data_IF_976778641302
#
_entry.id   IF_976778641302
#
_cell.length_a   1.000
_cell.length_b   1.000
_cell.length_c   1.000
_cell.angle_alpha   90.00
_cell.angle_beta   90.00
_cell.angle_gamma   90.00
#
_symmetry.space_group_name_H-M   'P 1'
#
loop_
_entity.id
_entity.type
_entity.pdbx_description
1 polymer ?
#
# COMPACT_ATOMS: atom_id res chain seq x y z
N UNK A 1 54.93 -28.26 -35.28
CA UNK A 1 53.69 -28.78 -34.37
C UNK A 1 53.22 -27.54 -34.80
N UNK A 2 51.89 -27.19 -35.34
CA UNK A 2 50.40 -28.04 -35.84
C UNK A 2 49.68 -27.49 -34.61
N UNK A 3 48.52 -26.79 -35.46
CA UNK A 3 47.04 -27.08 -34.56
C UNK A 3 47.35 -26.75 -32.91
N UNK A 4 46.20 -25.77 -32.73
CA UNK A 4 44.85 -25.48 -33.66
C UNK A 4 43.92 -24.49 -32.95
N UNK A 5 42.88 -24.02 -34.42
CA UNK A 5 42.21 -23.26 -34.41
C UNK A 5 40.74 -23.29 -33.61
N UNK A 6 40.30 -22.43 -33.17
CA UNK A 6 39.27 -22.89 -32.25
C UNK A 6 38.10 -21.92 -32.35
N UNK A 7 37.09 -21.56 -33.96
CA UNK A 7 36.06 -20.93 -34.00
C UNK A 7 34.91 -21.77 -33.53
N UNK A 8 34.37 -20.44 -32.83
CA UNK A 8 32.85 -20.49 -31.77
C UNK A 8 31.93 -19.72 -32.97
N UNK A 9 31.14 -20.39 -34.12
CA UNK A 9 30.43 -19.59 -34.69
C UNK A 9 28.74 -19.46 -33.61
N UNK A 10 28.93 -18.95 -32.90
CA UNK A 10 27.34 -18.26 -32.58
C UNK A 10 26.97 -17.30 -33.77
N UNK A 11 25.26 -18.35 -33.95
CA UNK A 11 23.98 -17.95 -34.61
C UNK A 11 23.48 -17.14 -33.24
N UNK A 12 23.08 -16.35 -34.01
CA UNK A 12 21.86 -15.85 -33.21
C UNK A 12 20.99 -15.65 -33.98
N UNK A 13 19.66 -16.34 -33.65
CA UNK A 13 18.62 -16.69 -34.05
C UNK A 13 17.42 -15.43 -34.07
N UNK A 14 17.38 -14.67 -35.00
CA UNK A 14 16.27 -13.87 -34.95
C UNK A 14 15.07 -14.38 -34.55
N UNK A 15 14.35 -13.88 -33.30
CA UNK A 15 13.04 -14.21 -33.36
C UNK A 15 12.51 -13.25 -32.47
N UNK A 16 11.25 -12.35 -33.00
CA UNK A 16 10.57 -11.73 -32.66
C UNK A 16 9.84 -12.17 -31.26
N UNK A 17 10.38 -11.28 -30.39
CA UNK A 17 10.00 -11.38 -28.76
C UNK A 17 9.64 -10.07 -28.73
N UNK A 18 7.75 -9.86 -28.62
CA UNK A 18 7.56 -9.01 -28.03
C UNK A 18 8.22 -8.38 -26.17
N UNK A 19 8.63 -6.93 -26.07
CA UNK A 19 9.02 -6.85 -25.15
C UNK A 19 7.83 -6.70 -24.21
N UNK A 20 7.98 -7.69 -23.40
CA UNK A 20 7.66 -8.03 -21.94
C UNK A 20 8.69 -6.60 -21.72
N UNK A 21 8.03 -5.72 -20.60
CA UNK A 21 8.51 -5.46 -20.07
C UNK A 21 8.65 -5.50 -18.57
N UNK A 22 9.97 -6.27 -18.40
CA UNK A 22 10.30 -6.69 -17.21
C UNK A 22 10.74 -5.52 -16.19
N UNK A 23 9.81 -4.71 -15.55
CA UNK A 23 10.17 -3.98 -14.32
C UNK A 23 11.00 -4.59 -13.84
N UNK A 24 11.96 -3.73 -13.57
CA UNK A 24 13.40 -4.31 -12.72
C UNK A 24 12.88 -4.35 -11.27
N UNK A 25 13.58 -5.52 -10.42
CA UNK A 25 12.79 -5.84 -9.53
C UNK A 25 12.78 -4.77 -8.32
N UNK A 26 11.23 -4.30 -7.58
CA UNK A 26 10.58 -3.32 -6.87
C UNK A 26 11.57 -3.22 -5.44
N UNK A 27 12.11 -2.08 -5.30
CA UNK A 27 13.43 -1.78 -4.49
C UNK A 27 12.75 -1.65 -3.20
N UNK A 28 11.44 -1.22 -3.04
CA UNK A 28 10.78 -1.20 -1.98
C UNK A 28 9.80 -2.41 -1.72
N UNK A 29 9.94 -3.21 -0.52
CA UNK A 29 9.59 -3.91 -0.40
C UNK A 29 8.33 -3.21 0.52
N UNK A 30 6.80 -3.39 0.14
CA UNK A 30 6.11 -3.08 1.23
C UNK A 30 5.92 -4.00 2.24
N UNK A 31 6.88 -4.36 3.82
CA UNK A 31 6.98 -5.31 4.19
C UNK A 31 5.77 -5.81 4.93
N UNK A 32 6.17 -7.52 4.96
CA UNK A 32 4.97 -8.50 4.47
C UNK A 32 5.34 -8.36 6.53
N UNK A 33 3.60 -7.25 6.61
CA UNK A 33 2.92 -7.29 7.62
C UNK A 33 3.14 -7.89 9.20
N UNK A 34 4.97 -7.67 9.83
CA UNK A 34 5.18 -7.57 10.34
C UNK A 34 4.88 -6.52 11.45
N UNK A 35 4.74 -5.41 10.81
CA UNK A 35 4.77 -4.59 11.94
C UNK A 35 3.33 -3.32 11.65
N UNK A 36 2.18 -4.21 12.60
CA UNK A 36 0.60 -3.62 12.37
C UNK A 36 -0.30 -4.75 12.25
N UNK A 37 -0.75 -4.71 13.78
CA UNK A 37 -2.93 -5.53 13.56
C UNK A 37 -3.45 -4.34 13.04
N UNK A 38 -3.16 -4.86 11.13
CA UNK A 38 -4.50 -4.08 10.63
C UNK A 38 -5.95 -4.15 11.47
N UNK A 39 -6.59 -3.13 12.16
CA UNK A 39 -8.03 -3.39 12.62
C UNK A 39 -8.65 -3.11 11.86
N UNK A 40 -9.55 -3.06 10.82
CA UNK A 40 -10.42 -2.37 10.23
C UNK A 40 -12.01 -2.80 10.29
N UNK A 41 -12.11 -2.04 11.39
CA UNK A 41 -13.10 -1.43 12.00
C UNK A 41 -14.15 -0.94 10.74
N UNK A 42 -15.22 -2.01 10.15
CA UNK A 42 -16.94 -1.22 9.64
C UNK A 42 -17.46 -1.45 10.66
N UNK A 43 -17.85 -0.05 10.45
CA UNK A 43 -19.10 0.11 11.00
C UNK A 43 -20.11 0.02 9.66
N UNK A 44 -20.25 -1.39 9.14
CA UNK A 44 -20.92 -2.10 8.04
C UNK A 44 -22.40 -1.98 7.97
N UNK A 45 -22.90 -0.98 8.49
CA UNK A 45 -24.67 -0.15 8.74
C UNK A 45 -24.95 0.23 8.39
N UNK A 46 -24.83 1.26 7.62
CA UNK A 46 -25.16 2.83 7.25
C UNK A 46 -25.59 2.79 5.38
N UNK A 47 -25.31 1.67 4.42
CA UNK A 47 -25.64 2.77 3.57
C UNK A 47 -24.70 3.91 2.62
N UNK A 48 -23.76 4.23 3.17
CA UNK A 48 -23.19 5.18 3.02
C UNK A 48 -21.99 4.90 2.00
N UNK A 49 -21.95 5.86 0.87
CA UNK A 49 -20.77 5.57 -0.04
C UNK A 49 -19.96 5.65 0.45
N UNK A 50 -19.18 6.12 1.19
CA UNK A 50 -17.96 6.08 2.33
C UNK A 50 -17.90 4.84 3.74
N UNK A 51 -16.96 4.27 3.53
CA UNK A 51 -16.68 3.61 4.70
C UNK A 51 -15.46 4.24 5.45
N UNK A 52 -15.01 3.86 6.41
CA UNK A 52 -14.31 3.64 7.96
C UNK A 52 -13.27 2.69 7.99
N UNK A 53 -12.16 2.63 8.44
CA UNK A 53 -11.07 2.17 8.11
C UNK A 53 -10.73 1.91 8.84
N UNK A 54 -9.80 1.62 10.43
CA UNK A 54 -8.45 1.39 10.84
C UNK A 54 -7.44 0.88 10.95
N UNK A 55 -6.25 1.77 10.80
CA UNK A 55 -4.91 0.81 10.80
C UNK A 55 -4.10 1.00 12.03
N UNK A 56 -3.62 0.25 12.89
CA UNK A 56 -3.04 0.05 13.79
C UNK A 56 -1.55 -0.52 13.60
N UNK A 57 -0.45 0.70 13.84
CA UNK A 57 1.00 0.10 13.92
C UNK A 57 1.62 0.01 15.09
N UNK A 58 2.61 -0.84 15.25
CA UNK A 58 3.46 -0.87 16.60
C UNK A 58 4.47 0.19 16.71
N UNK A 59 5.13 0.61 15.68
CA UNK A 59 5.89 1.85 15.44
C UNK A 59 5.50 3.11 15.72
N UNK A 60 6.50 3.49 16.69
CA UNK A 60 6.35 4.88 17.18
C UNK A 60 6.81 5.36 16.36
N UNK A 61 7.74 5.72 15.82
CA UNK A 61 8.43 6.57 14.85
C UNK A 61 8.24 6.01 13.47
N UNK A 62 7.31 6.25 12.73
CA UNK A 62 7.18 6.13 11.38
C UNK A 62 7.78 6.76 10.64
N UNK A 63 8.51 7.91 10.65
CA UNK A 63 9.15 8.62 9.87
C UNK A 63 10.61 8.03 9.55
N UNK A 64 11.13 7.29 10.01
CA UNK A 64 12.37 6.20 9.94
C UNK A 64 11.55 5.41 8.47
N UNK A 65 13.13 5.13 7.70
CA UNK A 65 12.84 4.36 6.33
C UNK A 65 12.70 2.82 6.72
N UNK A 66 11.21 2.21 6.17
CA UNK A 66 11.31 1.36 6.28
C UNK A 66 12.19 -0.13 6.22
N UNK A 67 12.86 -1.37 6.74
CA UNK A 67 13.40 -2.21 5.96
C UNK A 67 14.31 -1.85 4.55
N UNK A 68 15.26 -1.18 4.56
CA UNK A 68 16.03 -1.35 3.07
C UNK A 68 15.51 -0.69 2.19
N UNK A 69 14.56 0.18 2.28
CA UNK A 69 13.87 0.69 1.68
C UNK A 69 13.94 2.68 1.55
N UNK A 70 13.93 3.42 0.64
CA UNK A 70 14.00 4.98 1.39
C UNK A 70 12.50 5.63 1.15
N UNK A 71 11.64 4.66 1.55
CA UNK A 71 10.55 5.17 1.92
C UNK A 71 9.82 5.08 3.51
N UNK A 72 9.65 6.08 3.68
CA UNK A 72 9.69 6.03 5.49
C UNK A 72 8.48 4.98 5.87
N UNK A 73 8.50 4.63 6.89
CA UNK A 73 7.22 3.50 7.67
C UNK A 73 5.70 4.59 7.42
N UNK A 74 5.49 5.92 7.26
CA UNK A 74 4.33 6.34 6.71
C UNK A 74 4.37 6.38 5.57
N UNK A 75 5.16 6.59 4.36
CA UNK A 75 4.67 6.47 3.36
C UNK A 75 4.58 5.10 2.86
N UNK A 76 4.78 3.84 3.58
CA UNK A 76 4.78 2.14 3.53
C UNK A 76 3.10 2.28 4.23
N UNK A 77 2.86 2.92 5.01
CA UNK A 77 1.52 2.86 5.63
C UNK A 77 0.25 3.53 5.03
N UNK A 78 0.43 4.74 4.16
CA UNK A 78 -0.12 5.44 3.34
C UNK A 78 -0.48 4.62 2.11
N UNK A 79 0.85 4.11 1.85
CA UNK A 79 0.48 2.94 0.19
C UNK A 79 -0.50 1.96 0.89
N UNK A 80 0.06 1.35 1.85
CA UNK A 80 -0.86 0.22 2.18
C UNK A 80 -2.70 0.86 2.35
N UNK A 81 -2.77 1.84 2.78
CA UNK A 81 -4.39 2.50 2.85
C UNK A 81 -4.84 2.22 1.48
N UNK A 82 -3.84 2.91 0.56
CA UNK A 82 -4.09 3.15 -0.83
C UNK A 82 -4.76 1.65 -1.36
N UNK A 83 -3.94 1.22 -1.63
CA UNK A 83 -3.78 -0.81 -1.98
C UNK A 83 -5.22 -1.02 -1.16
N UNK A 84 -5.43 -1.06 0.09
CA UNK A 84 -6.48 -1.54 0.79
C UNK A 84 -7.92 -1.37 0.35
N UNK A 85 -7.98 0.13 0.08
CA UNK A 85 -9.06 1.53 -0.66
C UNK A 85 -9.87 0.60 -1.74
N UNK A 86 -8.54 0.01 -2.67
CA UNK A 86 -8.58 -0.12 -4.29
C UNK A 86 -9.36 -1.07 -4.13
N UNK A 87 -8.87 -2.26 -3.50
CA UNK A 87 -9.22 -3.82 -2.86
C UNK A 87 -11.06 -3.79 -2.60
N UNK A 88 -11.50 -2.86 -1.76
CA UNK A 88 -12.33 -2.95 -1.65
C UNK A 88 -13.68 -2.31 -2.17
N UNK A 89 -13.18 -1.14 -3.15
CA UNK A 89 -13.66 -0.44 -4.48
C UNK A 89 -14.35 -1.55 -5.04
N UNK A 90 -13.11 -2.48 -5.50
CA UNK A 90 -13.81 -3.82 -6.49
C UNK A 90 -14.40 -4.78 -6.12
N UNK A 91 -14.55 -5.04 -4.63
CA UNK A 91 -15.29 -6.18 -4.19
C UNK A 91 -16.83 -6.15 -4.25
N UNK A 92 -17.16 -6.89 -5.34
CA UNK A 92 -18.51 -6.89 -6.08
C UNK A 92 -19.63 -6.59 -4.54
N UNK A 93 -19.34 -7.62 -3.64
CA UNK A 93 -20.53 -7.10 -2.40
C UNK A 93 -20.59 -5.90 -2.02
N UNK A 94 -20.00 -4.86 -2.33
CA UNK A 94 -20.02 -3.56 -1.50
C UNK A 94 -20.20 -2.35 -3.04
N UNK A 95 -21.13 -2.92 -3.90
CA UNK A 95 -21.61 -1.81 -5.05
C UNK A 95 -21.64 -0.42 -4.37
N UNK A 96 -21.15 0.32 -4.54
CA UNK A 96 -21.69 1.42 -3.73
C UNK A 96 -20.82 2.32 -2.87
N UNK A 97 -19.05 1.66 -2.98
CA UNK A 97 -18.41 2.07 -1.86
C UNK A 97 -17.76 3.17 -3.25
N UNK A 98 -17.72 4.41 -2.54
CA UNK A 98 -16.62 5.76 -3.01
C UNK A 98 -15.18 6.01 -2.57
N UNK A 99 -15.22 5.17 -1.74
CA UNK A 99 -14.23 5.56 -1.02
C UNK A 99 -13.97 5.04 0.60
N UNK A 100 -13.11 5.24 0.99
CA UNK A 100 -12.90 4.71 2.72
C UNK A 100 -12.05 6.26 3.48
N UNK A 101 -12.18 6.35 4.75
CA UNK A 101 -12.06 6.67 5.50
C UNK A 101 -10.69 6.46 6.44
N UNK A 102 -9.45 6.49 6.55
CA UNK A 102 -8.81 5.55 7.30
C UNK A 102 -8.73 6.13 8.63
N UNK A 103 -8.63 5.92 9.73
CA UNK A 103 -8.24 6.62 11.11
C UNK A 103 -6.80 5.36 11.19
N UNK A 104 -5.59 6.33 11.20
CA UNK A 104 -4.12 5.77 11.22
C UNK A 104 -3.77 5.73 12.68
N UNK A 105 -3.12 5.13 13.37
CA UNK A 105 -2.65 4.63 14.63
C UNK A 105 -1.87 4.05 15.07
N UNK A 106 -0.84 4.99 15.63
CA UNK A 106 0.58 4.48 15.24
C UNK A 106 0.83 4.14 17.41
N UNK A 107 2.30 3.61 17.24
CA UNK A 107 2.84 3.15 18.95
C UNK A 107 1.72 2.25 19.58
N UNK A 108 1.55 1.22 18.55
CA UNK A 108 0.62 -0.15 19.13
C UNK A 108 -1.12 0.31 19.77
N UNK A 109 -1.63 1.43 19.27
CA UNK A 109 -2.68 1.75 19.35
C UNK A 109 -2.91 3.61 20.09
N UNK A 110 -1.22 4.00 20.80
CA UNK A 110 -1.46 4.97 21.43
C UNK A 110 -1.55 6.29 20.93
N UNK A 111 -1.09 6.60 20.04
CA UNK A 111 -1.03 7.59 19.06
C UNK A 111 -1.56 7.81 17.50
N UNK A 112 -3.14 8.68 17.94
CA UNK A 112 -3.05 9.20 16.47
C UNK A 112 -2.52 10.08 15.81
N UNK A 113 -2.59 9.39 14.27
CA UNK A 113 -1.42 9.72 13.60
C UNK A 113 -2.35 11.00 12.19
N UNK A 114 -3.58 10.90 12.55
CA UNK A 114 -5.02 11.42 12.19
C UNK A 114 -5.75 10.40 10.99
N UNK A 115 -7.09 10.76 10.76
CA UNK A 115 -7.91 10.67 9.59
C UNK A 115 -7.40 11.02 8.00
N UNK A 116 -7.87 9.87 7.23
CA UNK A 116 -7.51 9.92 5.49
C UNK A 116 -8.45 9.32 5.12
N UNK A 117 -8.94 10.55 3.91
CA UNK A 117 -10.01 10.78 2.67
C UNK A 117 -9.15 10.09 1.43
N UNK A 118 -9.64 8.92 0.94
CA UNK A 118 -8.91 8.05 0.04
C UNK A 118 -10.20 7.64 -0.62
N UNK A 119 -10.54 8.41 -2.10
CA UNK A 119 -11.80 7.84 -2.89
C UNK A 119 -11.21 6.84 -3.87
N UNK A 120 -12.32 5.89 -4.29
CA UNK A 120 -12.10 4.94 -5.38
C UNK A 120 -11.23 5.18 -6.20
N UNK A 121 -11.78 6.04 -6.72
CA UNK A 121 -10.46 6.84 -8.30
C UNK A 121 -9.39 7.23 -8.11
N UNK A 122 -9.14 7.55 -6.66
CA UNK A 122 -7.74 8.25 -6.56
C UNK A 122 -7.03 7.00 -6.44
N UNK A 123 -7.60 5.76 -5.45
CA UNK A 123 -6.85 4.51 -5.26
C UNK A 123 -6.36 3.53 -6.88
N UNK A 124 -7.78 3.73 -7.45
CA UNK A 124 -7.35 2.89 -8.34
C UNK A 124 -6.37 3.55 -9.57
N UNK A 125 -6.20 5.18 -9.44
CA UNK A 125 -5.34 6.09 -10.02
C UNK A 125 -4.05 5.46 -9.94
N UNK A 126 -4.15 6.04 -8.73
CA UNK A 126 -2.75 5.18 -8.00
C UNK A 126 -1.67 4.21 -8.17
N UNK A 127 -2.54 3.27 -7.97
CA UNK A 127 -2.37 1.58 -8.59
C UNK A 127 -1.81 1.78 -10.15
N UNK A 128 -2.49 2.08 -10.85
CA UNK A 128 -2.44 2.27 -12.52
C UNK A 128 -1.45 2.93 -12.73
N UNK A 129 -0.87 4.42 -11.94
CA UNK A 129 0.13 4.95 -12.28
C UNK A 129 1.67 4.16 -11.88
N UNK A 130 1.84 3.46 -10.54
CA UNK A 130 2.73 3.32 -10.11
C UNK A 130 3.08 1.24 -10.22
N UNK A 131 1.51 0.62 -10.76
CA UNK A 131 1.71 -0.77 -11.08
C UNK A 131 1.49 -1.14 -9.50
N UNK A 132 1.31 -2.10 -9.59
CA UNK A 132 1.12 -3.44 -8.38
C UNK A 132 2.12 -5.03 -8.41
N UNK A 133 2.13 -5.10 -7.20
CA UNK A 133 3.07 -6.62 -7.31
C UNK A 133 1.99 -7.71 -6.99
N UNK A 134 2.11 -8.87 -7.10
CA UNK A 134 1.67 -9.91 -7.01
C UNK A 134 0.79 -9.86 -5.80
N UNK A 135 -0.89 -10.36 -5.87
CA UNK A 135 -1.68 -9.87 -4.28
C UNK A 135 -0.72 -11.02 -3.09
N UNK A 136 -0.50 -10.35 -2.15
CA UNK A 136 -0.33 -11.14 -0.51
C UNK A 136 -1.59 -11.26 -0.26
N UNK A 137 -1.68 -12.56 0.33
CA UNK A 137 -2.61 -13.19 1.63
C UNK A 137 -2.35 -11.96 2.93
N UNK A 138 -3.33 -11.30 3.37
CA UNK A 138 -3.18 -10.78 4.55
C UNK A 138 -4.57 -10.87 5.27
N UNK A 139 -4.18 -10.46 6.79
CA UNK A 139 -5.54 -10.90 8.32
C UNK A 139 -6.11 -9.57 8.09
N UNK A 140 -7.55 -9.61 7.33
CA UNK A 140 -7.75 -8.60 8.24
C UNK A 140 -9.37 -8.64 8.91
N UNK A 141 -9.28 -7.52 10.08
CA UNK A 141 -10.59 -7.69 10.74
C UNK A 141 -11.64 -7.32 10.46
N UNK A 142 -12.78 -7.86 9.89
CA UNK A 142 -13.74 -7.57 9.78
C UNK A 142 -15.01 -7.42 10.54
N UNK A 143 -14.85 -6.56 10.93
CA UNK A 143 -16.36 -6.04 12.43
C UNK A 143 -15.94 -7.23 13.37
N UNK A 144 -14.80 -7.45 13.77
CA UNK A 144 -13.76 -8.20 15.04
C UNK A 144 -13.90 -9.63 14.26
N UNK A 145 -14.66 -10.09 13.03
CA UNK A 145 -14.07 -11.37 12.32
C UNK A 145 -12.81 -11.37 11.57
N UNK A 146 -11.50 -12.07 11.48
CA UNK A 146 -10.64 -12.27 10.68
C UNK A 146 -10.69 -13.06 9.78
N UNK A 147 -10.95 -12.43 8.63
CA UNK A 147 -10.61 -12.68 7.16
C UNK A 147 -9.36 -12.87 6.28
N UNK A 148 -8.62 -13.46 5.65
CA UNK A 148 -8.05 -13.56 4.56
C UNK A 148 -8.12 -13.28 3.22
N UNK A 149 -7.49 -12.31 3.07
CA UNK A 149 -7.81 -11.89 1.91
C UNK A 149 -6.64 -11.25 1.00
N UNK A 150 -6.82 -11.75 -0.47
CA UNK A 150 -5.84 -11.48 -1.85
C UNK A 150 -5.09 -9.65 -1.84
N UNK A 151 -4.51 -9.09 -1.45
CA UNK A 151 -4.61 -7.59 -1.85
C UNK A 151 -2.90 -7.42 -2.51
N UNK A 152 -3.36 -6.62 -3.31
CA UNK A 152 -2.39 -6.14 -4.30
C UNK A 152 -1.68 -4.96 -3.81
N UNK A 153 -0.28 -4.90 -3.44
CA UNK A 153 0.41 -3.44 -2.80
C UNK A 153 0.95 -2.98 -4.42
N UNK A 154 1.42 -1.36 -3.52
CA UNK A 154 2.09 -0.75 -4.75
C UNK A 154 3.80 -1.89 -5.05
N UNK A 155 4.13 -1.81 -6.55
CA UNK A 155 5.30 -1.92 -7.39
C UNK A 155 5.65 -0.65 -7.28
N UNK A 156 6.62 -0.21 -6.49
CA UNK A 156 7.50 0.80 -6.59
C UNK A 156 8.85 0.64 -7.07
N UNK A 157 9.44 1.52 -8.44
CA UNK A 157 10.80 1.27 -8.22
C UNK A 157 11.33 2.50 -8.18
N UNK A 158 12.66 2.15 -8.05
CA UNK A 158 13.41 3.74 -7.63
C UNK A 158 13.38 4.85 -7.82
N UNK A 159 12.84 4.97 -9.45
CA UNK A 159 12.39 6.64 -10.22
C UNK A 159 11.25 6.74 -9.83
N UNK A 160 10.15 6.21 -9.38
CA UNK A 160 9.16 6.75 -8.46
C UNK A 160 8.73 6.78 -7.35
N UNK A 161 9.72 6.47 -6.37
CA UNK A 161 9.64 6.14 -4.63
C UNK A 161 9.34 7.83 -4.82
N UNK A 162 11.01 8.88 -5.02
CA UNK A 162 10.55 10.18 -4.69
C UNK A 162 9.37 10.80 -5.35
N UNK A 163 8.59 10.64 -6.37
CA UNK A 163 7.15 10.88 -7.11
C UNK A 163 6.15 10.72 -6.21
N UNK A 164 6.44 9.23 -5.63
CA UNK A 164 5.70 8.50 -4.54
C UNK A 164 5.28 9.03 -3.36
N UNK A 165 6.72 9.85 -2.85
CA UNK A 165 6.56 10.06 -1.15
C UNK A 165 6.22 11.93 -1.34
N UNK A 166 6.27 12.46 -2.40
CA UNK A 166 6.10 13.74 -3.15
C UNK A 166 4.21 13.80 -3.00
N UNK A 167 3.29 12.85 -3.90
CA UNK A 167 2.51 12.77 -3.57
C UNK A 167 2.16 12.27 -1.92
N UNK A 168 2.04 11.37 -1.29
CA UNK A 168 2.02 11.01 -0.18
C UNK A 168 2.08 12.46 0.67
N UNK A 169 2.66 13.52 0.64
CA UNK A 169 2.39 14.66 1.49
C UNK A 169 1.30 15.94 1.13
N UNK A 170 0.94 15.39 -0.50
CA UNK A 170 -0.51 15.98 -0.17
C UNK A 170 -1.52 14.88 0.60
N UNK A 171 -1.46 14.10 0.91
CA UNK A 171 -2.28 13.27 2.19
C UNK A 171 -2.59 14.28 3.39
N UNK A 172 -2.94 14.82 3.65
CA UNK A 172 -2.89 15.84 5.06
C UNK A 172 -3.63 14.80 5.75
N UNK A 173 -3.25 14.50 6.96
CA UNK A 173 -3.66 14.12 8.17
C UNK A 173 -5.14 15.10 8.63
N UNK A 174 -6.22 14.44 9.14
CA UNK A 174 -6.98 15.41 9.16
C UNK A 174 -7.80 14.90 11.15
N UNK A 175 -7.94 16.08 11.97
CA UNK A 175 -8.54 15.58 12.97
C UNK A 175 -9.87 14.82 12.79
N UNK A 176 -10.36 14.00 14.17
CA UNK A 176 -11.38 13.63 14.33
C UNK A 176 -12.40 14.81 15.00
N UNK A 177 -13.37 15.51 13.80
CA UNK A 177 -14.00 16.66 14.39
C UNK A 177 -15.24 16.54 15.32
N UNK A 178 -15.55 15.87 16.09
CA UNK A 178 -16.29 15.12 17.14
C UNK A 178 -15.86 15.09 18.50
N UNK A 179 -14.69 14.95 17.84
CA UNK A 179 -13.86 14.35 19.62
C UNK A 179 -12.50 15.35 20.20
N UNK A 180 -12.24 16.45 18.88
CA UNK A 180 -10.92 17.20 19.20
C UNK A 180 -9.45 16.07 19.11
N UNK A 181 -9.76 14.76 18.65
CA UNK A 181 -8.61 14.24 18.86
C UNK A 181 -7.70 14.53 17.27
N UNK A 182 -6.50 14.97 17.69
CA UNK A 182 -5.92 15.66 16.38
C UNK A 182 -4.47 14.93 15.91
N UNK A 183 -3.76 15.11 15.24
CA UNK A 183 -2.50 13.93 14.75
C UNK A 183 -1.50 14.38 16.10
N UNK A 184 -1.11 13.65 16.13
CA UNK A 184 -0.35 13.45 17.33
C UNK A 184 -0.66 13.12 19.06
N UNK A 185 -2.03 13.39 18.73
CA UNK A 185 -2.37 13.07 20.20
C UNK A 185 -2.63 11.56 21.02
N UNK A 186 -1.95 11.60 21.84
CA UNK A 186 -2.12 10.16 22.62
C UNK A 186 -3.92 10.33 23.14
N UNK A 187 -3.85 8.72 22.73
CA UNK A 187 -5.22 7.88 23.09
C UNK A 187 -5.34 7.24 24.51
N UNK A 188 -5.77 7.81 24.87
CA UNK A 188 -5.97 7.22 26.65
C UNK A 188 -7.29 5.90 27.03
#
# INVERSE_FOLDING_TARGET
MLKSLFTLSLCVVSGLAGAVAIRQAAVADFPKTNSGKLYINFPGATGYPIKTGTMVVPDQDTSQAASGSRLSGYDVQIGQMIALTAYWCGEADDNGVEGVEWNYIADSGEVFMGRFSIRCNQAQNILSTYGVKQPEQIRIHYRGNPRDVSVAFLDLNEQEISKFQALVQTFRPQCLEDSQICPGDRLE
#
